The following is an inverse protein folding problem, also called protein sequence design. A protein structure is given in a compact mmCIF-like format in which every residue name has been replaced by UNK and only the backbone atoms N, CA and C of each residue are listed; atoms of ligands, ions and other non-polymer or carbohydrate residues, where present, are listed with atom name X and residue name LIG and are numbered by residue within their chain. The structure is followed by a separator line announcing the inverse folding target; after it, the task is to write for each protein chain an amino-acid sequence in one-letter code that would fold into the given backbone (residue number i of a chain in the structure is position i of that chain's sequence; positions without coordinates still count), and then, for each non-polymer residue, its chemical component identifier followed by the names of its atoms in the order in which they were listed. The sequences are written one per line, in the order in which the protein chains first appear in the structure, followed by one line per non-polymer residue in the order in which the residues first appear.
data_IF_582525179513
#
_entry.id   IF_582525179513
#
_cell.length_a   1.000
_cell.length_b   1.000
_cell.length_c   1.000
_cell.angle_alpha   90.00
_cell.angle_beta   90.00
_cell.angle_gamma   90.00
#
_symmetry.space_group_name_H-M   'P 1'
#
loop_
_entity.id
_entity.type
_entity.pdbx_description
1 polymer ?
#
# COMPACT_ATOMS: atom_id res chain seq x y z
N UNK A 1 -38.72 30.03 -49.89
CA UNK A 1 -39.07 29.80 -48.80
C UNK A 1 -37.95 29.77 -47.79
N UNK A 2 -37.78 30.57 -46.94
CA UNK A 2 -36.26 30.83 -46.14
C UNK A 2 -36.13 30.02 -45.38
N UNK A 3 -34.80 29.80 -45.31
CA UNK A 3 -33.39 30.24 -44.10
C UNK A 3 -33.71 29.19 -42.70
N UNK A 4 -33.15 29.07 -41.79
CA UNK A 4 -31.47 29.37 -41.69
C UNK A 4 -30.73 28.18 -40.65
N UNK A 5 -29.52 27.91 -40.70
CA UNK A 5 -28.55 27.82 -39.98
C UNK A 5 -28.91 28.10 -38.49
N UNK A 6 -28.32 27.42 -37.41
CA UNK A 6 -27.39 28.08 -36.58
C UNK A 6 -26.83 26.67 -35.28
N UNK A 7 -26.07 26.26 -35.25
CA UNK A 7 -25.26 26.07 -33.75
C UNK A 7 -25.41 27.43 -32.82
N UNK A 8 -25.15 26.95 -31.57
CA UNK A 8 -24.13 27.61 -30.85
C UNK A 8 -24.12 27.32 -29.22
N UNK A 9 -23.28 26.69 -28.05
CA UNK A 9 -22.97 26.71 -27.09
C UNK A 9 -23.64 28.02 -26.47
N UNK A 10 -24.40 27.53 -24.61
CA UNK A 10 -23.22 28.29 -23.80
C UNK A 10 -24.16 28.13 -22.21
N UNK A 11 -23.46 28.04 -21.46
CA UNK A 11 -23.39 27.83 -19.75
C UNK A 11 -24.46 29.14 -19.29
N UNK A 12 -24.79 28.61 -17.89
CA UNK A 12 -24.63 29.43 -16.75
C UNK A 12 -26.93 30.49 -16.42
N UNK A 13 -26.84 29.81 -15.34
CA UNK A 13 -27.06 30.13 -14.26
C UNK A 13 -28.41 30.13 -13.47
N UNK A 14 -28.57 30.12 -12.30
CA UNK A 14 -29.56 30.36 -10.87
C UNK A 14 -30.83 29.75 -10.97
N UNK A 15 -31.09 29.38 -9.48
CA UNK A 15 -32.34 30.07 -8.76
C UNK A 15 -32.67 28.53 -8.01
N UNK A 16 -31.97 28.03 -6.81
CA UNK A 16 -31.92 28.32 -5.84
C UNK A 16 -33.68 28.60 -4.68
N UNK A 17 -34.03 27.98 -4.38
CA UNK A 17 -34.57 27.72 -3.24
C UNK A 17 -35.23 26.57 -2.87
N UNK A 18 -34.94 26.00 -1.45
CA UNK A 18 -35.82 25.16 0.02
C UNK A 18 -34.81 25.16 0.77
N UNK A 19 -35.04 24.78 1.69
CA UNK A 19 -34.03 26.08 3.28
C UNK A 19 -33.60 24.87 3.87
N UNK A 20 -32.62 25.51 4.86
CA UNK A 20 -31.62 25.29 5.98
C UNK A 20 -32.55 25.11 6.90
N UNK A 21 -32.48 24.08 7.12
CA UNK A 21 -32.17 23.29 8.59
C UNK A 21 -31.81 22.38 9.32
N UNK A 22 -31.18 21.44 9.56
CA UNK A 22 -30.62 20.77 9.99
C UNK A 22 -31.52 20.35 11.58
N UNK A 23 -32.40 19.45 11.48
CA UNK A 23 -33.04 19.05 12.40
C UNK A 23 -32.47 17.71 12.91
N UNK A 24 -31.94 17.58 13.61
CA UNK A 24 -31.40 16.14 14.70
C UNK A 24 -32.66 15.24 14.81
N UNK A 25 -32.38 14.20 14.12
CA UNK A 25 -33.57 13.43 13.19
C UNK A 25 -33.64 12.31 14.99
N UNK A 26 -34.81 12.10 15.49
CA UNK A 26 -35.36 11.44 16.79
C UNK A 26 -34.67 10.30 17.01
N UNK A 27 -34.99 9.96 17.73
CA UNK A 27 -34.63 8.24 17.91
C UNK A 27 -35.96 7.59 17.39
N UNK A 28 -36.86 7.88 16.93
CA UNK A 28 -38.37 7.24 16.17
C UNK A 28 -37.54 7.61 14.75
N UNK A 29 -37.43 8.64 14.42
CA UNK A 29 -36.78 9.13 13.02
C UNK A 29 -35.95 8.12 12.43
N UNK A 30 -34.85 7.90 13.22
CA UNK A 30 -33.86 6.68 12.75
C UNK A 30 -34.76 4.94 13.13
N UNK A 31 -35.23 4.62 13.66
CA UNK A 31 -36.42 3.86 13.68
C UNK A 31 -37.22 3.43 12.48
N UNK A 32 -37.38 4.16 11.99
CA UNK A 32 -38.13 4.70 10.56
C UNK A 32 -37.67 4.49 9.48
N UNK A 33 -36.13 5.07 9.68
CA UNK A 33 -35.20 5.00 8.36
C UNK A 33 -34.29 3.67 8.56
N UNK A 34 -34.44 2.66 9.29
CA UNK A 34 -33.59 1.44 9.93
C UNK A 34 -34.86 0.26 9.34
N UNK A 35 -36.18 1.00 9.59
CA UNK A 35 -37.34 0.34 8.85
C UNK A 35 -37.25 0.39 7.15
N UNK A 36 -37.50 1.40 6.85
CA UNK A 36 -36.90 1.90 5.48
C UNK A 36 -35.69 1.08 4.65
N UNK A 37 -34.70 0.94 5.33
CA UNK A 37 -33.92 0.07 4.45
C UNK A 37 -34.01 -1.34 5.17
N UNK A 38 -34.44 -2.03 6.03
CA UNK A 38 -35.00 -3.13 6.00
C UNK A 38 -36.26 -3.25 5.05
N UNK A 39 -36.71 -2.40 4.83
CA UNK A 39 -38.14 -2.85 3.54
C UNK A 39 -37.30 -2.62 2.68
N UNK A 40 -36.60 -1.76 2.26
CA UNK A 40 -35.90 -2.06 0.69
C UNK A 40 -35.08 -3.10 0.42
N UNK A 41 -34.41 -3.51 1.57
CA UNK A 41 -33.82 -4.66 1.25
C UNK A 41 -34.30 -5.75 0.86
N UNK A 42 -35.74 -6.10 1.81
CA UNK A 42 -36.54 -6.97 1.64
C UNK A 42 -37.48 -6.57 0.23
N UNK A 43 -37.28 -5.52 0.02
CA UNK A 43 -38.10 -5.52 -1.37
C UNK A 43 -37.05 -5.57 -2.14
N UNK A 44 -35.88 -5.36 -2.56
CA UNK A 44 -34.70 -5.88 -3.46
C UNK A 44 -34.94 -7.98 -2.95
N UNK A 45 -35.04 -8.37 -1.86
CA UNK A 45 -34.78 -9.66 -1.69
C UNK A 45 -36.61 -10.15 -2.32
N UNK A 46 -37.39 -9.53 -2.09
CA UNK A 46 -39.15 -9.69 -2.28
C UNK A 46 -39.14 -9.45 -3.89
N UNK A 47 -38.40 -8.54 -4.84
CA UNK A 47 -38.09 -9.05 -6.37
C UNK A 47 -37.70 -10.01 -6.96
N UNK A 48 -35.94 -10.52 -6.12
CA UNK A 48 -35.47 -11.57 -6.73
C UNK A 48 -36.35 -12.74 -5.93
N UNK A 49 -36.89 -12.91 -4.73
CA UNK A 49 -37.86 -13.94 -4.64
C UNK A 49 -39.01 -14.52 -5.34
N UNK A 50 -39.41 -12.55 -6.10
CA UNK A 50 -40.92 -12.65 -6.92
C UNK A 50 -40.29 -12.78 -8.18
N UNK A 51 -39.43 -12.51 -8.97
CA UNK A 51 -38.24 -13.10 -10.10
C UNK A 51 -38.88 -15.09 -10.71
N UNK A 52 -38.36 -15.49 -9.53
CA UNK A 52 -38.11 -16.79 -9.22
C UNK A 52 -39.58 -17.23 -9.93
N UNK A 53 -40.57 -16.52 -9.26
CA UNK A 53 -42.30 -16.72 -9.11
C UNK A 53 -43.08 -16.59 -10.00
N UNK A 54 -42.30 -15.41 -10.74
CA UNK A 54 -42.57 -14.96 -12.61
C UNK A 54 -42.43 -16.03 -13.75
N UNK A 55 -41.39 -17.15 -12.97
CA UNK A 55 -40.95 -18.18 -14.07
C UNK A 55 -41.49 -18.94 -14.36
N UNK A 56 -42.27 -19.71 -15.47
CA UNK A 56 -42.97 -20.58 -15.94
C UNK A 56 -42.39 -22.00 -15.24
N UNK A 57 -42.95 -22.49 -14.94
CA UNK A 57 -42.83 -23.93 -13.93
C UNK A 57 -41.61 -24.63 -14.45
N UNK A 58 -41.57 -24.66 -16.01
CA UNK A 58 -40.23 -25.71 -16.90
C UNK A 58 -39.24 -24.94 -16.34
N UNK A 59 -39.16 -23.47 -16.28
CA UNK A 59 -37.89 -23.14 -16.16
C UNK A 59 -37.50 -22.86 -14.58
N UNK A 60 -38.26 -23.21 -13.36
CA UNK A 60 -38.17 -22.68 -11.96
C UNK A 60 -37.43 -24.08 -11.50
N UNK A 61 -38.24 -25.36 -12.52
CA UNK A 61 -37.54 -26.60 -12.38
C UNK A 61 -35.98 -26.33 -13.03
N UNK A 62 -35.65 -25.94 -13.86
CA UNK A 62 -34.01 -26.01 -14.32
C UNK A 62 -33.21 -24.91 -13.37
N UNK A 63 -33.97 -23.69 -12.56
CA UNK A 63 -33.04 -23.21 -11.70
C UNK A 63 -32.61 -24.31 -10.81
N UNK A 64 -34.23 -24.72 -10.38
CA UNK A 64 -33.79 -25.80 -8.92
C UNK A 64 -32.82 -25.99 -8.88
N UNK A 65 -32.47 -27.31 -10.10
CA UNK A 65 -31.34 -28.60 -10.81
C UNK A 65 -29.95 -27.24 -10.78
N UNK A 66 -29.66 -26.43 -11.17
CA UNK A 66 -29.17 -25.47 -11.51
C UNK A 66 -28.41 -24.99 -10.16
N UNK A 67 -29.20 -24.67 -9.25
CA UNK A 67 -29.00 -24.23 -7.73
C UNK A 67 -28.08 -25.63 -7.33
N UNK A 68 -28.86 -26.89 -7.36
CA UNK A 68 -28.01 -27.81 -6.53
C UNK A 68 -26.62 -28.18 -7.26
N UNK A 69 -26.67 -27.70 -8.69
CA UNK A 69 -25.19 -27.76 -8.95
C UNK A 69 -24.07 -26.86 -8.63
N UNK A 70 -25.11 -25.62 -8.26
CA UNK A 70 -23.95 -24.84 -7.68
C UNK A 70 -23.83 -25.08 -6.02
N UNK A 71 -24.92 -25.75 -5.63
CA UNK A 71 -23.91 -26.23 -4.14
C UNK A 71 -22.85 -27.31 -4.24
N UNK A 72 -23.11 -28.31 -5.03
CA UNK A 72 -22.06 -29.06 -5.19
C UNK A 72 -20.73 -28.31 -5.64
N UNK A 73 -20.70 -27.11 -6.69
CA UNK A 73 -19.51 -26.57 -7.03
C UNK A 73 -19.05 -25.67 -5.59
N UNK A 74 -19.76 -25.61 -4.67
CA UNK A 74 -19.86 -24.28 -3.41
C UNK A 74 -18.87 -25.94 -2.70
N UNK A 75 -19.64 -27.42 -2.40
CA UNK A 75 -18.79 -28.04 -1.57
C UNK A 75 -17.37 -28.15 -2.23
N UNK A 76 -17.49 -28.89 -3.28
CA UNK A 76 -15.60 -28.78 -4.02
C UNK A 76 -14.80 -27.72 -3.78
N UNK A 77 -15.65 -26.30 -3.89
CA UNK A 77 -14.53 -25.04 -3.84
C UNK A 77 -14.07 -25.14 -2.58
N UNK A 78 -15.12 -25.19 -1.39
CA UNK A 78 -14.78 -25.61 0.12
C UNK A 78 -13.55 -26.54 0.35
N UNK A 79 -13.57 -27.80 -0.15
CA UNK A 79 -12.36 -28.92 -0.27
C UNK A 79 -11.40 -28.06 -1.11
N UNK A 80 -11.19 -27.63 -1.99
CA UNK A 80 -9.92 -27.23 -2.54
C UNK A 80 -9.26 -25.96 -1.53
N UNK A 81 -10.16 -25.20 -1.19
CA UNK A 81 -9.61 -24.33 -0.16
C UNK A 81 -8.87 -24.59 1.17
N UNK A 82 -9.55 -25.96 1.62
CA UNK A 82 -8.76 -26.21 2.82
C UNK A 82 -7.80 -27.39 2.38
N UNK A 83 -7.72 -27.80 1.06
CA UNK A 83 -6.23 -28.64 0.96
C UNK A 83 -5.27 -27.33 0.70
N UNK A 84 -5.66 -25.96 0.04
CA UNK A 84 -4.56 -25.39 -0.46
C UNK A 84 -4.65 -24.59 0.92
N UNK A 85 -4.92 -24.19 1.85
CA UNK A 85 -4.47 -23.90 3.44
C UNK A 85 -3.64 -24.64 4.02
N UNK A 86 -3.84 -26.19 3.63
CA UNK A 86 -2.79 -26.71 4.00
C UNK A 86 -1.69 -27.06 3.60
N UNK A 87 -1.71 -27.14 2.08
CA UNK A 87 -0.66 -27.17 1.30
C UNK A 87 0.42 -25.78 2.04
N UNK A 88 -0.64 -24.50 2.07
CA UNK A 88 0.22 -23.37 2.08
C UNK A 88 1.14 -23.15 3.59
N UNK A 89 0.81 -23.71 4.70
CA UNK A 89 0.83 -23.99 5.87
C UNK A 89 2.02 -25.24 5.91
N UNK A 90 2.03 -26.27 5.42
CA UNK A 90 2.88 -26.78 5.03
C UNK A 90 4.40 -26.12 4.82
N UNK A 91 3.80 -24.90 3.59
CA UNK A 91 5.36 -25.11 2.90
C UNK A 91 5.90 -23.29 3.94
N UNK A 92 4.83 -22.58 4.41
CA UNK A 92 5.69 -22.08 5.41
C UNK A 92 6.56 -22.46 5.96
N UNK A 93 6.02 -23.83 7.20
CA UNK A 93 7.08 -24.28 7.74
C UNK A 93 8.46 -24.82 7.11
N UNK A 94 8.00 -24.81 6.38
CA UNK A 94 9.53 -25.46 4.94
C UNK A 94 10.40 -24.00 5.21
N UNK A 95 9.68 -23.20 5.11
CA UNK A 95 10.30 -21.97 4.43
C UNK A 95 11.09 -21.28 5.76
N UNK A 96 10.38 -21.23 6.66
CA UNK A 96 11.10 -20.98 7.82
C UNK A 96 12.55 -20.99 8.27
N UNK A 97 12.65 -22.04 8.65
CA UNK A 97 14.59 -22.39 8.26
C UNK A 97 15.20 -21.53 7.20
N UNK A 98 14.96 -21.44 6.18
CA UNK A 98 15.40 -20.35 5.01
C UNK A 98 15.67 -19.01 5.37
N UNK A 99 14.36 -18.54 5.89
CA UNK A 99 14.34 -17.27 6.65
C UNK A 99 15.37 -16.98 7.41
N UNK A 100 14.75 -18.02 8.29
CA UNK A 100 15.56 -17.74 10.06
C UNK A 100 17.61 -17.89 9.23
N UNK A 101 17.79 -18.52 8.15
CA UNK A 101 19.45 -18.77 7.99
C UNK A 101 19.51 -17.37 6.96
N UNK A 102 18.62 -16.61 6.27
CA UNK A 102 18.50 -15.13 5.72
C UNK A 102 19.20 -14.15 7.04
N UNK A 103 18.43 -14.29 8.00
CA UNK A 103 18.14 -13.26 9.10
C UNK A 103 19.73 -12.79 9.86
N UNK A 104 19.73 -14.60 9.93
CA UNK A 104 21.13 -15.10 10.58
C UNK A 104 22.27 -14.13 9.71
N UNK A 105 22.49 -14.25 8.36
CA UNK A 105 23.42 -13.75 7.41
C UNK A 105 23.28 -12.56 7.53
N UNK A 106 22.19 -11.56 7.17
CA UNK A 106 21.95 -9.87 7.10
C UNK A 106 22.33 -9.84 8.25
N UNK A 107 21.94 -10.37 9.44
CA UNK A 107 22.42 -9.65 10.72
C UNK A 107 24.35 -9.71 11.17
N UNK A 108 24.90 -10.86 10.34
CA UNK A 108 25.91 -11.00 10.78
C UNK A 108 26.11 -11.97 11.89
N UNK A 109 25.34 -12.86 12.24
CA UNK A 109 25.61 -13.88 13.23
C UNK A 109 26.71 -14.95 12.91
N UNK A 110 26.20 -15.07 11.56
CA UNK A 110 26.68 -16.05 11.10
C UNK A 110 27.46 -15.98 9.76
N UNK A 111 29.14 -16.29 9.37
CA UNK A 111 29.81 -16.07 8.35
C UNK A 111 29.67 -17.00 7.48
N UNK A 112 29.37 -16.11 5.81
CA UNK A 112 29.16 -17.22 5.03
C UNK A 112 30.08 -18.21 4.39
N UNK A 113 29.67 -19.54 4.80
CA UNK A 113 30.66 -20.37 4.56
C UNK A 113 30.86 -20.79 2.66
N UNK A 114 31.35 -19.99 2.27
CA UNK A 114 31.76 -20.10 0.72
C UNK A 114 32.83 -20.94 0.51
N UNK A 115 32.82 -22.46 -0.19
CA UNK A 115 33.24 -23.10 -1.02
C UNK A 115 33.33 -22.21 -2.12
N UNK A 116 34.39 -21.41 -1.60
CA UNK A 116 34.79 -20.47 -3.15
C UNK A 116 36.08 -19.52 -3.12
N UNK A 117 37.18 -19.60 -2.96
CA UNK A 117 38.62 -18.69 -2.64
C UNK A 117 38.23 -17.13 -3.04
N UNK A 118 38.12 -16.14 -2.20
CA UNK A 118 37.78 -14.50 -2.26
C UNK A 118 39.19 -13.81 -1.34
N UNK A 119 39.85 -13.44 -2.05
CA UNK A 119 41.04 -12.51 -1.62
C UNK A 119 40.70 -12.21 -0.09
N UNK A 120 41.67 -12.62 0.83
CA UNK A 120 41.96 -11.59 2.46
C UNK A 120 42.62 -10.05 1.71
N UNK A 121 41.61 -9.23 1.33
CA UNK A 121 41.94 -7.90 1.40
C UNK A 121 41.06 -6.73 1.43
N UNK A 122 41.39 -6.55 2.88
CA UNK A 122 41.03 -5.37 3.80
C UNK A 122 39.69 -5.33 3.79
N UNK A 123 38.89 -5.01 4.94
CA UNK A 123 38.43 -4.15 5.97
C UNK A 123 38.47 -4.18 7.49
N UNK A 124 39.23 -3.84 8.53
CA UNK A 124 39.03 -3.97 9.45
C UNK A 124 38.17 -2.45 9.70
N UNK A 125 36.78 -2.90 9.32
CA UNK A 125 35.86 -1.88 10.23
C UNK A 125 35.09 -2.37 11.15
N UNK A 126 36.21 -2.11 12.34
CA UNK A 126 35.25 -2.62 13.39
C UNK A 126 33.57 -1.87 14.01
N UNK A 127 32.85 -2.20 12.56
CA UNK A 127 31.46 -1.63 13.14
C UNK A 127 30.08 -2.28 12.10
N UNK A 128 30.62 -2.90 11.33
CA UNK A 128 29.58 -3.16 10.56
C UNK A 128 29.27 -4.75 10.45
N UNK A 129 28.55 -5.36 11.63
CA UNK A 129 28.46 -7.44 10.73
C UNK A 129 27.40 -7.42 9.97
N UNK A 130 27.09 -8.28 9.24
CA UNK A 130 26.03 -8.53 8.38
C UNK A 130 25.81 -7.79 7.12
N UNK A 131 24.79 -7.58 6.35
CA UNK A 131 24.76 -6.82 5.27
C UNK A 131 23.74 -5.42 5.81
N UNK A 132 24.58 -4.16 5.80
CA UNK A 132 23.69 -2.84 6.09
C UNK A 132 22.48 -2.60 5.07
N UNK A 133 21.64 -1.98 5.98
CA UNK A 133 20.62 -1.52 5.06
C UNK A 133 19.79 -2.54 4.28
N UNK A 134 19.80 -4.03 4.51
CA UNK A 134 19.30 -5.15 3.78
C UNK A 134 17.78 -4.98 3.35
N UNK A 135 17.01 -4.73 4.25
CA UNK A 135 15.19 -4.76 3.95
C UNK A 135 15.15 -2.71 3.87
N UNK A 136 15.70 -1.83 4.08
CA UNK A 136 15.11 -0.60 3.61
C UNK A 136 15.79 -0.61 2.22
N UNK A 137 16.74 -1.59 1.80
CA UNK A 137 17.18 -0.94 -0.25
C UNK A 137 16.08 -1.93 -0.86
N UNK A 138 15.85 -3.27 -0.39
CA UNK A 138 15.22 -4.18 -1.05
C UNK A 138 13.53 -3.63 -0.96
N UNK A 139 13.42 -2.67 0.10
CA UNK A 139 12.10 -2.38 -0.12
C UNK A 139 12.04 -0.72 -1.11
N UNK A 140 12.72 0.11 -1.04
CA UNK A 140 13.32 0.99 -2.11
C UNK A 140 13.06 0.24 -3.57
N UNK A 141 13.77 -0.48 -3.66
CA UNK A 141 13.87 -1.49 -5.29
C UNK A 141 12.57 -1.77 -6.13
N UNK A 142 11.14 -1.84 -4.50
CA UNK A 142 10.34 -1.65 -5.22
C UNK A 142 9.53 -0.60 -4.80
N UNK A 143 8.64 -0.32 -6.38
CA UNK A 143 8.24 1.18 -6.65
C UNK A 143 7.23 1.32 -5.94
N UNK A 144 6.06 0.47 -5.57
CA UNK A 144 5.24 0.67 -4.68
C UNK A 144 5.80 1.10 -3.52
N UNK A 145 6.15 0.56 -2.66
CA UNK A 145 6.92 0.83 -1.41
C UNK A 145 7.71 1.94 -1.55
N UNK A 146 8.44 2.18 -2.38
CA UNK A 146 9.48 3.15 -2.46
C UNK A 146 8.75 4.43 -2.52
N UNK A 147 8.06 4.67 -3.32
CA UNK A 147 6.69 5.62 -3.34
C UNK A 147 6.50 6.49 -1.68
N UNK A 148 6.39 5.26 -0.80
CA UNK A 148 5.68 5.55 0.31
C UNK A 148 6.96 6.02 1.37
N UNK A 149 8.20 5.48 1.13
CA UNK A 149 9.87 5.59 1.66
C UNK A 149 10.04 6.97 1.63
N UNK A 150 9.86 8.12 2.31
CA UNK A 150 10.42 9.43 2.26
C UNK A 150 12.10 9.42 2.74
N UNK A 151 12.97 10.08 2.47
CA UNK A 151 14.37 10.14 3.30
C UNK A 151 14.79 10.30 4.66
N UNK A 152 13.77 10.90 5.31
CA UNK A 152 13.32 11.09 6.79
C UNK A 152 13.25 9.63 6.94
N UNK A 153 12.10 8.52 6.62
CA UNK A 153 11.83 6.94 6.72
C UNK A 153 13.07 6.24 7.03
N UNK A 154 14.50 6.93 6.06
CA UNK A 154 15.34 5.92 5.80
C UNK A 154 16.43 5.95 7.12
N UNK A 155 16.46 6.96 8.17
CA UNK A 155 17.21 7.20 9.50
C UNK A 155 16.67 5.73 10.26
N UNK A 156 15.02 5.86 10.38
CA UNK A 156 14.92 4.91 11.23
C UNK A 156 14.83 3.39 10.27
N UNK A 157 14.54 3.07 9.33
CA UNK A 157 14.21 1.71 8.25
C UNK A 157 15.29 1.71 8.06
N UNK A 158 16.87 1.92 8.14
CA UNK A 158 17.78 1.16 8.14
C UNK A 158 18.22 0.50 9.55
N UNK A 159 17.53 0.70 11.07
CA UNK A 159 17.32 0.01 11.75
C UNK A 159 16.82 -1.59 11.86
N UNK A 160 16.02 -1.23 10.76
CA UNK A 160 15.19 -2.81 10.33
C UNK A 160 16.04 -4.07 9.99
N UNK A 161 16.08 -5.03 10.90
CA UNK A 161 16.52 -6.30 10.78
C UNK A 161 16.01 -7.45 10.33
N UNK A 162 14.55 -7.49 10.41
CA UNK A 162 14.38 -8.59 10.03
C UNK A 162 12.38 -8.11 9.41
N UNK A 163 11.64 -8.36 8.60
CA UNK A 163 10.58 -8.61 8.15
C UNK A 163 9.66 -10.18 8.33
N UNK A 164 8.67 -10.27 8.65
CA UNK A 164 8.07 -11.58 8.86
C UNK A 164 6.84 -11.31 8.14
N UNK A 165 6.39 -12.74 7.97
CA UNK A 165 4.27 -12.23 8.29
C UNK A 165 4.01 -13.95 8.83
N UNK A 166 2.61 -13.74 9.22
CA UNK A 166 2.02 -15.22 9.17
C UNK A 166 0.74 -14.85 9.30
N UNK A 167 -0.33 -16.19 9.28
CA UNK A 167 -1.50 -16.31 9.21
C UNK A 167 -1.99 -16.07 10.53
N UNK A 168 -3.33 -15.44 10.41
CA UNK A 168 -3.98 -15.64 12.11
C UNK A 168 -4.46 -16.59 12.48
N UNK A 169 -4.33 -17.05 13.45
CA UNK A 169 -4.59 -18.45 14.11
C UNK A 169 -6.25 -18.24 14.18
N UNK A 170 -7.15 -17.61 14.59
CA UNK A 170 -8.40 -17.73 14.50
C UNK A 170 -9.07 -16.45 13.93
N UNK A 171 -8.58 -16.07 13.03
CA UNK A 171 -9.36 -15.11 11.67
C UNK A 171 -8.72 -15.20 10.20
N UNK A 172 -9.80 -14.51 9.40
CA UNK A 172 -8.88 -14.73 7.98
C UNK A 172 -8.17 -13.48 7.90
N UNK A 173 -6.90 -13.85 7.55
CA UNK A 173 -6.03 -12.67 7.13
C UNK A 173 -4.53 -13.03 7.53
N UNK A 174 -4.00 -12.04 7.78
CA UNK A 174 -2.10 -11.74 8.17
C UNK A 174 -1.79 -11.07 8.97
N UNK A 175 -0.80 -10.54 9.33
CA UNK A 175 0.10 -10.27 10.31
C UNK A 175 1.31 -9.78 9.51
N UNK A 176 1.95 -8.56 9.53
CA UNK A 176 3.32 -8.40 9.22
C UNK A 176 4.30 -7.91 10.52
N UNK A 177 5.15 -8.42 10.86
CA UNK A 177 5.81 -8.09 11.90
C UNK A 177 7.43 -7.25 11.68
N UNK A 178 7.95 -6.21 11.37
CA UNK A 178 8.73 -5.64 11.49
C UNK A 178 10.16 -5.45 12.62
N UNK A 179 10.79 -6.06 12.53
CA UNK A 179 11.93 -6.01 13.88
C UNK A 179 13.11 -5.04 13.67
N UNK A 180 12.94 -4.18 14.92
CA UNK A 180 13.50 -3.25 14.81
C UNK A 180 15.16 -3.34 15.88
N UNK A 181 16.25 -2.94 15.31
CA UNK A 181 17.21 -2.43 16.53
C UNK A 181 17.28 -1.49 17.01
N UNK A 182 17.89 -1.56 18.39
CA UNK A 182 17.73 -0.30 19.52
C UNK A 182 18.17 0.97 18.68
N UNK A 183 17.32 1.62 18.22
CA UNK A 183 17.32 3.07 17.30
C UNK A 183 17.02 4.47 18.22
N UNK A 184 17.78 5.18 17.59
CA UNK A 184 17.33 6.83 18.28
C UNK A 184 15.88 7.35 17.67
N UNK A 185 15.01 6.52 16.97
CA UNK A 185 13.61 7.58 16.94
C UNK A 185 12.82 6.64 17.45
N UNK A 186 12.39 5.19 18.11
CA UNK A 186 11.26 4.72 18.44
C UNK A 186 11.75 3.54 19.81
N UNK A 187 11.13 3.07 20.67
CA UNK A 187 11.10 2.60 21.70
C UNK A 187 10.72 1.20 21.11
N UNK A 188 9.86 0.75 20.68
CA UNK A 188 9.30 -0.42 19.96
C UNK A 188 10.38 -1.30 19.73
N UNK A 189 10.68 -2.24 19.42
CA UNK A 189 11.55 -3.46 19.40
C UNK A 189 11.17 -4.16 17.89
N UNK A 190 9.32 -4.44 18.19
CA UNK A 190 8.50 -4.84 16.79
C UNK A 190 7.23 -3.83 16.61
N UNK A 191 7.00 -3.81 15.13
CA UNK A 191 6.19 -2.83 14.76
C UNK A 191 5.16 -3.69 14.04
N UNK A 192 4.02 -4.00 14.20
CA UNK A 192 3.30 -5.15 13.91
C UNK A 192 1.96 -4.11 12.73
N UNK A 193 1.42 -4.85 11.49
CA UNK A 193 0.46 -4.46 10.82
C UNK A 193 -0.16 -5.33 10.42
N UNK A 194 -1.73 -5.63 10.78
CA UNK A 194 -2.18 -6.73 10.99
C UNK A 194 -3.66 -6.08 10.19
N UNK A 195 -3.90 -7.05 9.63
CA UNK A 195 -5.26 -7.24 8.27
C UNK A 195 -6.00 -8.69 8.07
N UNK A 196 -7.20 -8.03 8.80
CA UNK A 196 -8.34 -9.05 8.71
C UNK A 196 -9.41 -9.01 7.60
N UNK A 197 -9.61 -10.05 6.92
CA UNK A 197 -9.96 -10.73 5.67
C UNK A 197 -11.49 -10.73 5.77
N UNK A 198 -11.96 -10.52 4.93
CA UNK A 198 -13.74 -11.75 4.59
C UNK A 198 -13.40 -12.98 3.88
N UNK A 199 -12.61 -12.53 2.87
CA UNK A 199 -12.12 -13.60 2.44
C UNK A 199 -10.82 -13.11 1.54
N UNK A 200 -9.68 -14.11 1.60
CA UNK A 200 -8.20 -14.04 1.27
C UNK A 200 -8.64 -14.31 -0.38
N UNK A 201 -9.13 -15.62 -0.75
CA UNK A 201 -9.55 -15.37 -1.92
C UNK A 201 -9.33 -14.19 -2.88
N UNK A 202 -10.72 -13.54 -2.38
CA UNK A 202 -11.35 -12.29 -3.32
C UNK A 202 -10.45 -11.40 -2.69
N UNK A 203 -9.56 -11.51 -2.09
CA UNK A 203 -8.92 -9.95 -1.35
C UNK A 203 -9.49 -9.32 -0.60
N UNK A 204 -11.14 -9.57 -0.33
CA UNK A 204 -11.82 -8.95 0.72
C UNK A 204 -11.65 -8.41 1.89
N UNK A 205 -10.61 -7.04 2.47
CA UNK A 205 -10.87 -6.52 3.50
C UNK A 205 -11.53 -6.29 4.34
N UNK A 206 -11.44 -6.69 5.48
CA UNK A 206 -12.60 -6.03 6.59
C UNK A 206 -12.01 -5.15 7.38
N UNK A 207 -10.76 -5.20 7.97
CA UNK A 207 -9.99 -4.04 8.65
C UNK A 207 -8.41 -4.23 8.25
N UNK A 208 -7.69 -3.04 8.76
CA UNK A 208 -6.47 -3.15 9.02
C UNK A 208 -6.07 -2.56 10.81
N UNK A 209 -5.01 -3.49 11.51
CA UNK A 209 -4.60 -2.88 13.12
C UNK A 209 -3.13 -2.80 13.00
N UNK A 210 -2.63 -1.44 13.05
CA UNK A 210 -1.06 -1.03 12.65
C UNK A 210 -0.86 -0.71 14.46
N UNK A 211 0.52 -1.02 14.99
CA UNK A 211 1.26 -0.64 16.48
C UNK A 211 1.31 0.94 16.45
N UNK A 212 0.70 1.51 17.57
CA UNK A 212 0.84 2.59 17.92
C UNK A 212 2.81 2.47 18.25
N UNK A 213 3.29 3.66 17.35
CA UNK A 213 4.76 3.88 17.54
C UNK A 213 4.97 4.51 18.57
N UNK A 214 6.09 4.27 19.77
CA UNK A 214 6.62 4.87 20.75
C UNK A 214 7.75 5.81 20.51
N UNK A 215 7.55 6.82 19.76
CA UNK A 215 8.14 8.01 19.64
C UNK A 215 9.40 8.10 20.30
N UNK A 216 10.52 8.76 20.51
CA UNK A 216 11.55 9.29 21.09
C UNK A 216 11.04 10.93 20.90
N UNK A 217 11.32 11.85 22.16
CA UNK A 217 10.80 12.89 21.91
C UNK A 217 11.36 13.62 20.85
N UNK A 218 10.71 14.25 20.02
CA UNK A 218 10.91 14.98 18.84
C UNK A 218 11.78 13.87 17.52
N UNK A 219 11.45 12.97 17.79
CA UNK A 219 11.48 11.99 16.78
C UNK A 219 11.32 11.51 15.91
N UNK A 220 9.63 11.42 16.13
CA UNK A 220 8.44 10.89 14.96
C UNK A 220 8.97 11.87 14.02
N UNK A 221 8.68 10.72 12.73
CA UNK A 221 8.75 10.69 11.62
C UNK A 221 7.86 11.18 10.67
N UNK A 222 6.44 10.99 11.42
CA UNK A 222 5.03 11.18 10.97
C UNK A 222 4.41 12.81 11.34
N UNK A 223 5.45 13.20 11.99
CA UNK A 223 4.96 14.80 12.34
C UNK A 223 6.36 15.72 12.17
N UNK A 224 5.85 16.97 11.85
CA UNK A 224 6.86 18.08 11.96
C UNK A 224 6.48 19.31 12.62
N UNK A 225 7.01 19.53 13.41
CA UNK A 225 7.37 20.87 14.87
C UNK A 225 7.96 21.89 14.17
N UNK A 226 6.79 22.92 13.89
CA UNK A 226 6.94 24.17 13.61
C UNK A 226 6.98 25.48 14.31
N UNK A 227 8.20 26.15 14.86
CA UNK A 227 7.94 26.92 15.79
C UNK A 227 7.82 28.02 15.23
N UNK A 228 6.72 28.83 15.43
CA UNK A 228 5.87 30.60 14.97
C UNK A 228 7.07 31.30 15.91
N UNK A 229 7.43 32.28 15.63
CA UNK A 229 7.65 33.39 16.52
C UNK A 229 6.18 34.11 17.24
N UNK A 230 6.28 34.56 17.90
CA UNK A 230 5.16 35.10 18.97
C UNK A 230 5.24 35.96 18.12
N UNK A 231 3.74 36.53 18.37
CA UNK A 231 3.10 38.01 17.76
C UNK A 231 3.51 39.04 18.05
N UNK A 232 3.52 40.15 17.31
CA UNK A 232 4.00 41.36 17.63
C UNK A 232 3.30 41.89 18.22
N UNK A 233 3.36 42.25 20.08
CA UNK A 233 2.55 42.32 20.67
C UNK A 233 2.52 41.67 22.29
N UNK A 234 2.66 40.78 22.32
CA UNK A 234 2.15 39.50 23.16
C UNK A 234 3.25 39.83 23.98
N UNK A 235 3.12 39.39 25.79
CA UNK A 235 3.95 39.49 26.80
C UNK A 235 4.61 38.44 27.06
N UNK A 236 3.83 37.15 26.03
CA UNK A 236 4.87 35.94 26.27
C UNK A 236 5.95 35.84 25.44
N UNK A 237 7.19 35.66 25.40
CA UNK A 237 8.14 35.59 24.93
C UNK A 237 8.47 34.09 24.13
N UNK A 238 7.70 32.80 24.81
CA UNK A 238 8.01 31.59 24.55
C UNK A 238 7.88 31.23 22.92
N UNK A 239 8.42 30.50 21.96
CA UNK A 239 7.88 30.40 20.73
C UNK A 239 6.68 29.17 21.14
N UNK A 240 5.62 29.69 19.86
CA UNK A 240 4.08 28.74 19.86
C UNK A 240 4.50 27.65 19.16
N UNK A 241 5.01 26.13 19.32
CA UNK A 241 5.24 25.11 19.22
C UNK A 241 4.02 24.58 18.19
N UNK A 242 3.85 24.09 17.04
CA UNK A 242 2.69 23.67 16.54
C UNK A 242 3.33 22.18 16.01
N UNK A 243 2.68 21.44 15.81
CA UNK A 243 2.91 19.65 15.48
C UNK A 243 1.62 19.92 14.07
N UNK A 244 2.36 19.28 13.16
CA UNK A 244 2.02 19.33 11.70
C UNK A 244 2.06 17.92 11.38
N UNK A 245 1.19 17.34 10.51
CA UNK A 245 1.59 15.62 10.18
C UNK A 245 2.38 15.98 8.25
N UNK A 246 3.07 14.71 8.00
CA UNK A 246 3.51 15.28 7.58
C UNK A 246 4.33 13.33 6.64
N UNK A 247 4.14 13.36 5.45
CA UNK A 247 4.20 12.34 4.59
C UNK A 247 5.46 11.66 5.08
N UNK A 248 5.11 10.35 5.55
CA UNK A 248 6.20 9.15 6.46
C UNK A 248 5.63 7.76 6.12
N UNK A 249 6.54 6.46 5.32
CA UNK A 249 5.96 5.76 5.52
C UNK A 249 5.17 4.72 6.81
N UNK A 250 5.64 5.33 7.97
CA UNK A 250 5.40 4.89 9.38
C UNK A 250 3.80 5.71 9.47
N UNK A 251 3.28 6.05 8.56
CA UNK A 251 1.22 5.91 8.78
C UNK A 251 1.42 4.69 8.33
N UNK A 252 1.90 3.90 7.47
CA UNK A 252 1.76 2.58 7.71
C UNK A 252 1.28 1.55 8.84
N UNK A 253 1.51 1.92 9.93
CA UNK A 253 0.90 1.82 11.23
C UNK A 253 -0.08 2.16 11.79
N UNK A 254 -0.32 3.28 10.74
CA UNK A 254 -1.96 3.97 11.76
C UNK A 254 -2.64 3.92 10.21
N UNK A 255 -3.42 2.63 10.12
CA UNK A 255 -4.10 2.36 8.99
C UNK A 255 -5.40 2.87 9.31
N UNK A 256 -5.56 3.56 8.06
CA UNK A 256 -7.31 3.79 7.45
C UNK A 256 -8.28 3.91 8.46
N UNK A 257 -8.72 3.90 9.22
CA UNK A 257 -10.27 3.22 9.82
C UNK A 257 -11.35 3.78 9.47
N UNK A 258 -12.36 2.42 9.22
CA UNK A 258 -13.86 2.81 9.27
C UNK A 258 -14.69 3.84 10.18
N UNK A 259 -15.63 4.67 9.59
CA UNK A 259 -15.74 5.27 10.42
C UNK A 259 -16.92 4.48 10.77
N UNK A 260 -17.48 4.18 12.39
CA UNK A 260 -18.25 3.76 13.07
C UNK A 260 -20.01 4.36 12.92
N UNK A 261 -20.03 5.28 12.08
CA UNK A 261 -21.37 6.18 11.21
C UNK A 261 -21.49 6.19 9.97
N UNK A 262 -21.42 5.03 9.11
CA UNK A 262 -21.01 5.30 7.82
C UNK A 262 -22.31 6.26 7.09
N UNK A 263 -22.93 6.74 7.68
CA UNK A 263 -24.28 7.73 7.12
C UNK A 263 -23.66 9.29 6.55
N UNK A 264 -22.51 9.22 7.88
CA UNK A 264 -22.44 11.26 7.58
C UNK A 264 -21.01 11.49 6.92
N UNK A 265 -20.38 10.16 6.12
CA UNK A 265 -19.33 10.67 5.43
C UNK A 265 -20.18 11.03 3.65
N UNK A 266 -19.69 11.58 3.65
CA UNK A 266 -19.74 11.98 2.09
C UNK A 266 -19.15 11.18 0.92
N UNK A 267 -19.66 11.01 -0.29
CA UNK A 267 -19.25 10.05 -1.42
C UNK A 267 -17.49 10.22 -1.66
N UNK A 268 -17.29 11.60 -1.72
CA UNK A 268 -16.06 12.02 -1.74
C UNK A 268 -15.04 11.50 -0.69
N UNK A 269 -15.35 11.69 0.36
CA UNK A 269 -15.01 11.35 1.42
C UNK A 269 -14.96 9.60 1.34
N UNK A 270 -15.79 9.30 1.27
CA UNK A 270 -16.19 7.77 0.94
C UNK A 270 -14.84 7.08 -0.04
N UNK A 271 -14.83 7.31 -1.03
CA UNK A 271 -14.21 7.05 -2.21
C UNK A 271 -12.53 7.25 -1.71
N UNK A 272 -12.24 8.75 -1.22
CA UNK A 272 -10.88 8.57 -0.60
C UNK A 272 -10.36 7.72 0.36
N UNK A 273 -11.52 7.40 0.94
CA UNK A 273 -10.69 6.27 2.29
C UNK A 273 -10.90 5.19 1.56
N UNK A 274 -11.59 4.64 0.84
CA UNK A 274 -11.62 3.19 0.02
C UNK A 274 -9.84 3.38 -0.45
N UNK A 275 -9.96 4.64 -1.63
CA UNK A 275 -8.59 4.30 -2.27
C UNK A 275 -7.23 4.32 -1.28
N UNK A 276 -7.49 4.93 0.23
CA UNK A 276 -6.06 4.74 1.06
C UNK A 276 -6.14 3.64 1.83
N UNK A 277 -7.10 2.54 2.13
CA UNK A 277 -7.53 1.31 2.32
C UNK A 277 -7.13 0.05 1.28
N UNK A 278 -6.89 0.35 -0.12
CA UNK A 278 -6.30 -0.06 -1.11
C UNK A 278 -5.10 -0.24 -1.48
N UNK A 279 -4.75 1.09 -1.13
CA UNK A 279 -3.00 1.55 -1.06
C UNK A 279 -2.21 0.92 -0.27
N UNK A 280 -3.07 1.03 0.81
CA UNK A 280 -2.59 0.63 2.36
C UNK A 280 -2.80 -1.15 2.56
N UNK A 281 -3.58 -1.55 1.43
CA UNK A 281 -3.50 -3.14 1.62
C UNK A 281 -2.37 -3.56 0.54
N UNK A 282 -2.44 -2.98 -0.74
CA UNK A 282 -1.06 -2.99 -1.83
C UNK A 282 -0.17 -3.17 -1.32
N UNK A 283 0.46 -2.02 0.05
CA UNK A 283 1.66 -1.92 -0.05
C UNK A 283 1.99 -3.33 1.26
N UNK A 284 0.79 -3.91 2.22
CA UNK A 284 1.19 -4.96 3.01
C UNK A 284 0.95 -5.82 2.28
N UNK A 285 0.21 -6.06 1.15
CA UNK A 285 0.15 -7.51 0.14
C UNK A 285 1.71 -7.25 -0.48
N UNK A 286 2.34 -6.52 -1.14
CA UNK A 286 3.09 -6.32 -1.92
C UNK A 286 4.74 -6.61 -0.83
N UNK A 287 4.87 -6.32 0.37
CA UNK A 287 5.48 -6.93 1.46
C UNK A 287 5.69 -8.57 1.63
N UNK A 288 4.60 -8.75 2.25
CA UNK A 288 4.00 -10.63 2.02
C UNK A 288 4.58 -11.33 1.41
N UNK A 289 3.70 -10.74 -0.68
CA UNK A 289 4.04 -11.85 -1.36
C UNK A 289 5.63 -11.27 -2.20
N UNK A 290 6.32 -10.63 -2.57
CA UNK A 290 7.27 -10.14 -2.65
C UNK A 290 8.30 -9.77 -2.17
N UNK A 291 8.45 -8.41 -1.52
CA UNK A 291 9.49 -8.52 -0.39
C UNK A 291 10.13 -9.38 0.34
N UNK A 292 8.95 -10.27 1.12
CA UNK A 292 9.77 -11.25 2.32
C UNK A 292 9.87 -12.31 1.36
N UNK A 293 9.25 -12.65 0.64
CA UNK A 293 9.95 -14.12 -0.39
C UNK A 293 10.84 -14.16 -1.31
N UNK A 294 11.13 -12.62 -1.63
CA UNK A 294 12.25 -12.39 -3.23
C UNK A 294 13.25 -11.46 -2.12
N UNK A 295 13.22 -10.93 -0.80
CA UNK A 295 14.25 -10.18 -0.38
C UNK A 295 15.51 -9.46 -1.00
N UNK A 296 16.44 -11.14 -1.31
CA UNK A 296 17.58 -11.10 -1.72
C UNK A 296 17.62 -10.23 -3.13
N UNK A 297 16.77 -10.79 -3.89
CA UNK A 297 16.62 -10.17 -5.65
C UNK A 297 16.23 -9.06 -5.22
N UNK A 298 14.96 -8.67 -4.73
CA UNK A 298 14.39 -6.58 -4.21
C UNK A 298 16.16 -5.72 -3.86
N UNK A 299 16.95 -6.55 -2.98
CA UNK A 299 18.24 -5.93 -2.70
C UNK A 299 19.26 -6.19 -3.45
N UNK A 300 19.51 -6.94 -4.46
CA UNK A 300 19.84 -7.04 -5.49
C UNK A 300 19.93 -5.98 -6.69
N UNK A 301 18.17 -5.45 -6.80
CA UNK A 301 17.94 -4.89 -7.97
C UNK A 301 17.72 -5.90 -9.24
N UNK A 302 17.69 -7.57 -8.96
CA UNK A 302 16.99 -8.43 -9.87
C UNK A 302 15.43 -8.43 -10.36
N UNK A 303 15.17 -7.98 -9.03
CA UNK A 303 13.69 -8.09 -8.85
C UNK A 303 12.78 -7.01 -9.64
N UNK A 304 13.52 -5.63 -9.96
CA UNK A 304 12.99 -4.44 -11.06
C UNK A 304 12.82 -4.91 -12.08
N UNK A 305 11.63 -4.69 -12.32
CA UNK A 305 11.11 -4.68 -13.79
C UNK A 305 12.36 -3.79 -14.26
N UNK A 306 12.42 -4.50 -15.60
CA UNK A 306 13.69 -4.34 -16.82
C UNK A 306 12.52 -3.59 -17.77
N UNK A 307 12.62 -2.12 -17.58
CA UNK A 307 11.58 -1.31 -18.71
C UNK A 307 12.31 -1.52 -20.31
N UNK A 308 11.47 -2.60 -20.94
CA UNK A 308 11.89 -2.65 -22.38
C UNK A 308 11.70 -1.62 -23.15
N UNK A 309 11.46 -0.64 -22.72
CA UNK A 309 11.39 0.94 -23.57
C UNK A 309 12.78 1.90 -23.91
N UNK A 310 14.17 1.48 -23.10
CA UNK A 310 14.86 1.76 -23.53
C UNK A 310 15.92 1.24 -24.59
N UNK A 311 15.48 0.03 -25.29
CA UNK A 311 16.40 -0.76 -25.91
C UNK A 311 16.09 0.10 -27.95
N UNK A 312 15.52 1.26 -27.79
CA UNK A 312 15.10 1.70 -29.00
C UNK A 312 15.41 2.90 -29.48
N UNK A 313 16.99 3.11 -29.09
CA UNK A 313 17.36 4.00 -29.46
C UNK A 313 18.78 3.41 -30.30
N UNK A 314 18.02 3.07 -31.72
CA UNK A 314 19.11 2.68 -32.25
C UNK A 314 19.54 4.13 -33.01
N UNK A 315 20.67 4.19 -32.82
CA UNK A 315 21.79 5.19 -33.44
C UNK A 315 21.66 5.22 -34.69
N UNK A 316 21.13 5.90 -35.60
CA UNK A 316 21.55 6.36 -36.78
C UNK A 316 22.54 7.45 -36.70
N UNK A 317 23.84 6.45 -36.86
CA UNK A 317 24.67 6.85 -37.55
C UNK A 317 25.08 7.49 -39.25
N UNK A 318 24.41 7.95 -39.90
CA UNK A 318 24.26 8.47 -41.12
C UNK A 318 25.69 9.04 -41.27
N UNK A 319 26.73 8.58 -41.55
CA UNK A 319 27.98 9.55 -41.95
C UNK A 319 28.17 9.65 -43.62
N UNK A 320 27.82 11.09 -43.84
CA UNK A 320 28.32 11.28 -45.07
C UNK A 320 29.50 12.60 -44.75
N UNK A 321 30.60 11.95 -45.15
CA UNK A 321 31.74 12.84 -45.19
C UNK A 321 31.90 13.45 -46.50
N UNK A 322 31.69 15.09 -46.55
CA UNK A 322 32.36 15.71 -47.50
C UNK A 322 33.85 16.80 -47.22
N UNK A 323 34.62 16.33 -47.81
CA UNK A 323 36.27 15.68 -47.53
C UNK A 323 37.07 17.02 -48.50
N UNK A 324 36.82 18.57 -48.66
CA UNK A 324 37.59 19.14 -49.07
C UNK A 324 38.25 20.36 -48.12
N UNK A 325 39.32 20.31 -47.93
CA UNK A 325 40.71 20.86 -48.49
C UNK A 325 41.08 22.23 -47.41
N UNK A 326 42.22 22.34 -46.93
CA UNK A 326 43.24 23.41 -46.59
C UNK A 326 43.19 24.83 -47.07
N UNK A 327 43.35 25.79 -46.42
CA UNK A 327 44.40 26.71 -46.46
C UNK A 327 44.92 26.80 -44.99
N UNK A 328 46.33 27.28 -44.78
CA UNK A 328 47.49 27.51 -43.82
C UNK A 328 47.86 29.04 -44.17
N UNK A 329 47.56 29.80 -43.25
CA UNK A 329 48.81 30.79 -43.23
C UNK A 329 49.51 31.15 -41.98
N UNK A 330 50.76 31.85 -41.79
CA UNK A 330 51.53 31.17 -40.90
C UNK A 330 51.50 32.70 -39.61
N UNK A 331 51.58 32.39 -38.67
CA UNK A 331 52.63 32.86 -37.68
C UNK A 331 52.96 34.83 -37.87
N UNK A 332 52.25 35.73 -37.21
CA UNK A 332 53.39 36.31 -35.76
C UNK A 332 52.79 37.62 -35.42
N UNK A 333 54.22 37.65 -34.12
CA UNK A 333 54.15 38.32 -32.93
C UNK A 333 53.73 39.63 -33.24
N UNK A 334 52.75 40.37 -32.39
CA UNK A 334 53.45 41.24 -31.12
C UNK A 334 52.72 41.90 -30.20
N UNK A 335 53.30 42.48 -29.30
CA UNK A 335 52.79 43.21 -28.19
C UNK A 335 51.62 42.68 -26.85
#
# INVERSE_FOLDING_TARGET
MSDQKDQVNTADNVGSDLPAAAAVLSAEDRADLVNAIKNKLHDLARDHSGFLEKLPPNIRKRVDVLREIQGQYDELEGQFLEERAALEAKFHKLYEPLYNKRYEIVNGMVEAENEGTVDKETNESAGDKGIPHFWLLAMKNNEAIAKEITERDEGALQYLKDVKWSRLEDAKGFKLEFFFDTNPYLSNSVLTKTYHMISEDEHILENAIGTEIEWFPGKSLTQKILKKKPKKGSNDTKPIIKTEECESFFHFFDPPQLPEDAEEIDEETAELLQSQMEQDYEIGSTIREKIIPHAVSWFTGEAVPIDDEEEEQEVEEDDDGDDEEEEYYVEENDE
#
